data_IF_849416357972
#
_entry.id   IF_849416357972
#
_cell.length_a   1.000
_cell.length_b   1.000
_cell.length_c   1.000
_cell.angle_alpha   90.00
_cell.angle_beta   90.00
_cell.angle_gamma   90.00
#
_symmetry.space_group_name_H-M   'P 1'
#
loop_
_entity.id
_entity.type
_entity.pdbx_description
1 polymer ?
#
# COMPACT_ATOMS: atom_id res chain seq x y z
N UNK A 1 -11.84 -45.19 -10.77
CA UNK A 1 -11.32 -43.56 -10.64
C UNK A 1 -11.45 -43.00 -11.64
N UNK A 2 -12.48 -42.83 -12.16
CA UNK A 2 -13.28 -41.41 -12.62
C UNK A 2 -14.18 -40.33 -11.88
N UNK A 3 -13.95 -40.96 -10.21
CA UNK A 3 -14.56 -39.70 -9.29
C UNK A 3 -13.27 -39.31 -8.76
N UNK A 4 -11.89 -38.91 -9.01
CA UNK A 4 -10.90 -38.27 -8.41
C UNK A 4 -10.98 -36.85 -9.53
N UNK A 5 -11.52 -37.16 -11.06
CA UNK A 5 -11.30 -36.18 -11.63
C UNK A 5 -12.23 -35.21 -11.89
N UNK A 6 -13.89 -35.74 -11.64
CA UNK A 6 -14.78 -34.87 -11.07
C UNK A 6 -14.53 -34.04 -10.74
N UNK A 7 -14.21 -34.30 -9.26
CA UNK A 7 -14.10 -33.55 -8.02
C UNK A 7 -13.04 -32.81 -8.26
N UNK A 8 -11.83 -32.88 -9.38
CA UNK A 8 -10.47 -32.07 -9.52
C UNK A 8 -11.37 -31.14 -10.16
N UNK A 9 -12.06 -31.25 -11.40
CA UNK A 9 -12.54 -30.07 -12.01
C UNK A 9 -13.69 -28.75 -11.57
N UNK A 10 -14.40 -29.40 -10.56
CA UNK A 10 -15.50 -29.25 -9.53
C UNK A 10 -14.58 -27.95 -8.75
N UNK A 11 -13.37 -28.55 -8.04
CA UNK A 11 -11.95 -27.54 -7.46
C UNK A 11 -11.61 -26.68 -8.14
N UNK A 12 -11.58 -26.21 -9.20
CA UNK A 12 -11.11 -25.21 -10.13
C UNK A 12 -12.36 -23.91 -10.45
N UNK A 13 -12.07 -23.05 -9.80
CA UNK A 13 -12.47 -21.72 -9.13
C UNK A 13 -12.44 -21.55 -10.83
N UNK A 14 -14.07 -20.82 -10.95
CA UNK A 14 -14.59 -20.26 -12.73
C UNK A 14 -13.55 -19.41 -12.80
N UNK A 15 -12.59 -18.95 -14.01
CA UNK A 15 -12.16 -18.13 -14.34
C UNK A 15 -12.45 -16.63 -14.24
N UNK A 16 -13.86 -16.31 -13.91
CA UNK A 16 -14.41 -15.49 -13.74
C UNK A 16 -14.62 -14.66 -12.22
N UNK A 17 -14.28 -15.74 -11.42
CA UNK A 17 -14.21 -15.75 -9.82
C UNK A 17 -12.68 -14.90 -9.32
N UNK A 18 -11.97 -15.49 -10.27
CA UNK A 18 -10.06 -15.16 -10.13
C UNK A 18 -10.70 -13.59 -10.54
N UNK A 19 -11.36 -13.11 -11.53
CA UNK A 19 -11.64 -11.97 -12.20
C UNK A 19 -12.04 -10.97 -10.59
N UNK A 20 -13.33 -11.58 -9.89
CA UNK A 20 -13.64 -10.69 -9.29
C UNK A 20 -13.24 -11.16 -8.16
N UNK A 21 -12.12 -11.47 -7.52
CA UNK A 21 -11.25 -11.96 -6.93
C UNK A 21 -9.76 -10.43 -7.03
N UNK A 22 -9.52 -10.87 -8.08
CA UNK A 22 -8.08 -9.67 -8.64
C UNK A 22 -8.71 -8.75 -8.93
N UNK A 23 -9.59 -8.23 -9.24
CA UNK A 23 -9.92 -6.50 -8.84
C UNK A 23 -9.72 -5.72 -7.72
N UNK A 24 -9.46 -5.97 -7.03
CA UNK A 24 -8.54 -5.36 -5.36
C UNK A 24 -6.93 -4.45 -6.27
N UNK A 25 -6.38 -6.20 -6.86
CA UNK A 25 -4.94 -5.66 -7.01
C UNK A 25 -4.91 -4.88 -7.78
N UNK A 26 -5.82 -4.72 -8.76
CA UNK A 26 -5.75 -3.11 -9.52
C UNK A 26 -5.45 -2.03 -8.32
N UNK A 27 -5.97 -1.61 -7.57
CA UNK A 27 -6.27 -0.66 -6.30
C UNK A 27 -4.44 -1.02 -5.48
N UNK A 28 -3.81 -1.74 -5.85
CA UNK A 28 -2.49 -1.67 -4.85
C UNK A 28 -1.60 -1.15 -6.30
N UNK A 29 -1.73 -0.99 -7.34
CA UNK A 29 -1.03 -0.50 -8.31
C UNK A 29 -0.99 1.28 -8.19
N UNK A 30 -1.99 1.58 -7.68
CA UNK A 30 -2.66 3.08 -7.57
C UNK A 30 -2.51 3.61 -6.14
N UNK A 31 -2.90 2.98 -4.78
CA UNK A 31 -2.52 3.09 -4.08
C UNK A 31 -1.24 2.65 -3.62
N UNK A 32 -0.39 1.72 -4.01
CA UNK A 32 1.05 1.02 -3.91
C UNK A 32 2.12 2.37 -4.65
N UNK A 33 1.57 2.99 -5.81
CA UNK A 33 2.22 3.74 -6.36
C UNK A 33 2.70 5.09 -5.98
N UNK A 34 0.88 5.51 -5.12
CA UNK A 34 1.00 6.66 -5.06
C UNK A 34 1.68 6.88 -2.83
N UNK A 35 1.51 5.11 -2.61
CA UNK A 35 2.26 5.31 -1.09
C UNK A 35 3.87 4.93 -1.23
N UNK A 36 4.27 4.63 -2.36
CA UNK A 36 6.14 4.94 -2.80
C UNK A 36 6.27 6.42 -2.64
N UNK A 37 5.66 7.45 -3.63
CA UNK A 37 5.84 8.84 -3.51
C UNK A 37 6.05 9.05 -2.14
N UNK A 38 5.12 8.60 -1.79
CA UNK A 38 4.71 9.43 0.07
C UNK A 38 5.83 9.04 1.13
N UNK A 39 6.25 7.36 0.94
CA UNK A 39 7.64 6.75 1.18
C UNK A 39 9.40 7.43 0.71
N UNK A 40 9.18 7.70 -0.70
CA UNK A 40 10.36 8.79 -0.71
C UNK A 40 10.36 9.91 0.05
N UNK A 41 9.51 10.57 -0.10
CA UNK A 41 8.94 12.17 0.64
C UNK A 41 9.45 11.80 1.62
N UNK A 42 8.97 10.79 2.55
CA UNK A 42 9.46 10.49 4.05
C UNK A 42 10.87 9.98 4.38
N UNK A 43 11.22 9.06 3.58
CA UNK A 43 12.49 9.17 3.88
C UNK A 43 13.57 9.97 3.40
N UNK A 44 13.21 11.10 2.68
CA UNK A 44 14.32 12.26 2.46
C UNK A 44 13.78 12.99 3.40
N UNK A 45 12.93 13.20 4.07
CA UNK A 45 12.58 14.15 5.45
C UNK A 45 13.48 13.50 6.54
N UNK A 46 13.34 12.34 6.56
CA UNK A 46 14.14 11.73 7.64
C UNK A 46 15.48 12.00 7.49
N UNK A 47 16.62 11.87 6.48
CA UNK A 47 17.70 12.21 6.58
C UNK A 47 18.11 13.58 6.79
N UNK A 48 17.10 14.37 6.16
CA UNK A 48 17.28 15.83 6.46
C UNK A 48 17.38 15.47 8.59
N UNK A 49 15.72 15.07 8.80
CA UNK A 49 16.23 15.31 10.53
C UNK A 49 17.14 14.60 11.12
N UNK A 50 18.11 13.14 10.70
CA UNK A 50 19.20 12.64 10.78
C UNK A 50 20.39 13.53 10.93
N UNK A 51 20.50 14.23 9.72
CA UNK A 51 21.15 15.25 9.63
C UNK A 51 21.65 16.28 10.65
N UNK A 52 20.22 17.10 11.19
CA UNK A 52 20.61 18.07 11.88
C UNK A 52 20.64 17.68 13.12
N UNK A 53 21.33 19.19 14.12
CA UNK A 53 21.72 19.05 15.70
C UNK A 53 20.62 18.91 16.64
N UNK A 54 19.48 18.36 15.79
CA UNK A 54 18.45 18.06 16.77
C UNK A 54 18.98 16.62 17.94
N UNK A 55 18.57 16.85 19.06
CA UNK A 55 18.63 15.64 20.69
C UNK A 55 17.86 14.62 19.59
N UNK A 56 18.56 13.77 20.15
CA UNK A 56 18.38 11.64 20.01
C UNK A 56 16.73 11.80 20.38
N UNK A 57 15.45 12.48 21.10
CA UNK A 57 14.58 12.03 21.29
C UNK A 57 13.74 12.97 20.25
N UNK A 58 13.93 14.22 20.01
CA UNK A 58 13.60 14.66 18.84
C UNK A 58 13.65 14.52 17.40
N UNK A 59 14.63 13.79 17.16
CA UNK A 59 14.86 12.79 15.53
C UNK A 59 13.61 11.73 16.00
N UNK A 60 13.61 10.37 16.81
CA UNK A 60 12.43 9.61 16.92
C UNK A 60 11.39 10.26 16.37
N UNK A 61 11.08 11.52 17.32
CA UNK A 61 9.76 12.00 17.29
C UNK A 61 9.14 12.38 15.63
N UNK A 62 10.66 13.15 15.52
CA UNK A 62 10.39 13.73 14.02
C UNK A 62 9.56 12.73 12.87
N UNK A 63 11.19 11.83 12.91
CA UNK A 63 10.76 10.38 12.25
C UNK A 63 9.31 10.09 12.47
N UNK A 64 8.73 9.75 13.78
CA UNK A 64 7.45 9.20 13.79
C UNK A 64 6.31 10.00 12.85
N UNK A 65 6.56 11.14 13.33
CA UNK A 65 5.37 12.12 13.18
C UNK A 65 5.50 12.09 11.31
N UNK A 66 6.45 12.42 10.84
CA UNK A 66 6.90 12.22 9.24
C UNK A 66 6.63 10.95 8.81
N UNK A 67 6.35 9.76 9.40
CA UNK A 67 5.66 8.58 8.96
C UNK A 67 4.26 8.79 8.97
N UNK A 68 3.57 9.32 10.35
CA UNK A 68 2.41 9.47 10.18
C UNK A 68 1.60 10.00 9.30
N UNK A 69 2.26 11.42 8.89
CA UNK A 69 2.33 12.80 7.87
C UNK A 69 2.25 11.67 6.39
N UNK A 70 3.18 11.15 6.55
CA UNK A 70 2.87 10.47 4.82
C UNK A 70 2.34 9.42 4.53
N UNK A 71 1.35 8.73 6.13
CA UNK A 71 0.33 7.80 6.10
C UNK A 71 -0.68 8.40 5.95
N UNK A 72 -0.95 9.37 6.39
CA UNK A 72 -2.38 10.75 6.33
C UNK A 72 -2.28 11.13 4.80
N UNK A 73 -1.66 11.54 4.47
CA UNK A 73 -1.10 12.34 3.22
C UNK A 73 -1.69 11.06 1.86
N UNK A 74 -0.79 10.16 2.17
CA UNK A 74 -1.69 8.39 1.15
C UNK A 74 -2.92 8.44 1.53
N UNK A 75 -3.61 8.49 2.61
CA UNK A 75 -5.10 8.01 2.96
C UNK A 75 -5.63 9.20 2.58
N UNK A 76 -5.69 10.09 2.43
CA UNK A 76 -6.48 11.66 1.81
C UNK A 76 -5.81 11.78 0.35
N UNK A 77 -5.18 11.57 -0.52
CA UNK A 77 -5.09 11.37 -1.95
C UNK A 77 -5.50 9.68 -2.21
N UNK A 78 -5.15 9.16 -1.69
CA UNK A 78 -6.18 7.69 -2.13
C UNK A 78 -7.34 7.58 -2.62
N UNK A 79 -8.41 8.49 -0.87
CA UNK A 79 -9.24 8.77 -1.01
C UNK A 79 -10.26 10.12 -2.00
N UNK A 80 -9.26 10.82 -2.45
CA UNK A 80 -9.54 11.44 -3.34
C UNK A 80 -9.28 11.06 -4.97
N UNK A 81 -8.59 10.10 -4.83
CA UNK A 81 -8.46 9.20 -5.95
C UNK A 81 -9.68 8.89 -6.72
N UNK A 82 -10.04 7.61 -5.07
CA UNK A 82 -11.02 6.82 -5.49
C UNK A 82 -12.55 7.84 -5.31
N UNK A 83 -12.90 8.65 -5.14
CA UNK A 83 -13.40 9.68 -5.35
C UNK A 83 -14.07 9.90 -7.37
N UNK A 84 -13.12 9.73 -7.86
CA UNK A 84 -13.12 9.51 -9.59
C UNK A 84 -13.48 8.64 -10.34
N UNK A 85 -13.55 7.03 -9.59
CA UNK A 85 -13.42 5.83 -10.04
C UNK A 85 -14.67 5.29 -9.35
#
# INVERSE_FOLDING_TARGET
MQSSEILDQSLKLSKKAHAYAAWPLILILFGGALGLVYGVIAYLMNLKVYTSELSKLNKVLANLLCGMSALSGWWFSSQWVQSFF
#
